data_IF_228079202045
#
_entry.id   IF_228079202045
#
_cell.length_a   1.000
_cell.length_b   1.000
_cell.length_c   1.000
_cell.angle_alpha   90.00
_cell.angle_beta   90.00
_cell.angle_gamma   90.00
#
_symmetry.space_group_name_H-M   'P 1'
#
loop_
_entity.id
_entity.type
_entity.pdbx_description
1 polymer ?
#
# COMPACT_ATOMS: atom_id res chain seq x y z
N UNK A 1 -8.57 -1.94 6.37
CA UNK A 1 -7.24 -1.45 7.38
C UNK A 1 -7.05 0.03 6.41
N UNK A 2 -6.78 0.93 6.92
CA UNK A 2 -6.16 2.56 6.70
C UNK A 2 -5.59 2.51 5.25
N UNK A 3 -4.37 1.39 5.85
CA UNK A 3 -3.57 1.63 4.29
C UNK A 3 -3.92 1.21 2.80
N UNK A 4 -4.96 0.02 3.72
CA UNK A 4 -5.61 -0.60 1.93
C UNK A 4 -6.42 0.35 1.16
N UNK A 5 -7.13 1.29 1.92
CA UNK A 5 -7.79 2.59 2.00
C UNK A 5 -7.27 3.53 0.99
N UNK A 6 -5.88 3.94 1.56
CA UNK A 6 -5.07 5.00 0.69
C UNK A 6 -4.54 4.46 -0.74
N UNK A 7 -4.05 3.09 -0.77
CA UNK A 7 -3.83 2.68 -1.69
C UNK A 7 -4.75 2.28 -2.88
N UNK A 8 -5.72 2.05 -2.71
CA UNK A 8 -7.26 1.88 -3.64
C UNK A 8 -7.25 3.26 -3.92
N UNK A 9 -7.41 4.30 -3.27
CA UNK A 9 -7.71 5.33 -3.43
C UNK A 9 -6.49 6.14 -4.46
N UNK A 10 -5.61 6.08 -4.50
CA UNK A 10 -4.60 5.92 -5.25
C UNK A 10 -4.61 5.51 -6.62
N UNK A 11 -4.84 4.45 -6.54
CA UNK A 11 -5.50 3.24 -7.69
C UNK A 11 -6.59 3.96 -8.41
N UNK A 12 -7.22 4.10 -7.65
CA UNK A 12 -8.65 5.15 -8.74
C UNK A 12 -8.44 6.28 -9.34
N UNK A 13 -7.67 7.08 -8.85
CA UNK A 13 -7.08 8.53 -9.24
C UNK A 13 -5.66 7.98 -10.17
N UNK A 14 -5.17 6.95 -10.84
CA UNK A 14 -4.26 6.58 -11.51
C UNK A 14 -3.04 7.31 -11.23
N UNK A 15 -2.74 7.23 -9.67
CA UNK A 15 -1.32 7.20 -9.54
C UNK A 15 -0.46 6.16 -9.33
N UNK A 16 0.58 6.25 -10.33
CA UNK A 16 1.72 5.16 -10.21
C UNK A 16 2.73 5.87 -10.35
N UNK A 17 3.20 6.21 -9.18
CA UNK A 17 4.16 7.08 -8.40
C UNK A 17 4.79 5.93 -7.67
N UNK A 18 5.93 5.92 -6.76
CA UNK A 18 6.82 5.29 -5.63
C UNK A 18 5.84 5.73 -4.04
N UNK A 19 5.57 4.84 -3.47
CA UNK A 19 4.70 4.89 -1.98
C UNK A 19 6.21 5.11 -1.28
N UNK A 20 6.91 6.30 -0.68
CA UNK A 20 7.94 6.18 -0.06
C UNK A 20 7.41 6.40 1.61
N UNK A 21 8.46 5.94 2.18
CA UNK A 21 8.28 5.55 3.61
C UNK A 21 9.40 6.34 4.37
N UNK A 22 8.96 6.83 5.45
CA UNK A 22 9.18 7.91 6.21
C UNK A 22 9.27 7.52 7.57
N UNK A 23 10.17 6.77 8.06
CA UNK A 23 10.53 6.35 9.83
C UNK A 23 11.09 7.29 10.69
N UNK A 24 10.01 7.63 11.45
CA UNK A 24 10.12 8.16 12.94
C UNK A 24 9.39 7.39 13.91
N UNK A 25 10.35 6.99 14.56
CA UNK A 25 10.08 6.39 16.04
C UNK A 25 11.60 6.24 17.09
N UNK A 26 10.97 6.52 18.10
CA UNK A 26 11.92 6.37 19.62
C UNK A 26 11.61 5.13 20.16
N UNK A 27 11.10 4.02 19.41
CA UNK A 27 10.86 2.68 20.78
C UNK A 27 11.73 1.56 19.52
N UNK A 28 11.66 2.02 18.38
CA UNK A 28 12.25 0.74 17.48
C UNK A 28 13.48 1.39 16.56
N UNK A 29 14.81 0.37 16.18
CA UNK A 29 15.11 0.46 15.38
C UNK A 29 14.78 1.31 13.53
N UNK A 30 15.79 1.74 12.95
CA UNK A 30 15.40 2.55 11.87
C UNK A 30 14.98 1.49 11.11
N UNK A 31 15.70 0.33 10.84
CA UNK A 31 15.66 -1.20 10.36
C UNK A 31 14.57 -2.23 10.51
N UNK A 32 14.19 -2.10 11.71
CA UNK A 32 12.94 -2.69 12.37
C UNK A 32 11.53 -1.74 11.97
N UNK A 33 11.51 -0.88 11.78
CA UNK A 33 10.51 0.15 11.53
C UNK A 33 10.68 -0.02 9.91
N UNK A 34 11.04 0.24 9.42
CA UNK A 34 11.70 -0.10 7.73
C UNK A 34 10.65 -1.18 7.33
N UNK A 35 11.64 -2.20 8.18
CA UNK A 35 10.86 -3.62 7.72
C UNK A 35 9.59 -3.75 7.63
N UNK A 36 8.91 -3.55 9.07
CA UNK A 36 7.51 -3.79 9.43
C UNK A 36 6.35 -2.49 8.75
N UNK A 37 7.19 -1.56 7.71
CA UNK A 37 6.54 -0.82 6.90
C UNK A 37 6.34 -1.35 6.06
N UNK A 38 7.42 -2.06 5.10
CA UNK A 38 7.55 -2.67 3.97
C UNK A 38 6.60 -3.50 3.78
N UNK A 39 6.52 -4.40 5.04
CA UNK A 39 5.37 -5.95 5.14
C UNK A 39 3.83 -4.94 5.35
N UNK A 40 3.39 -3.87 5.66
CA UNK A 40 2.31 -3.72 5.94
C UNK A 40 1.64 -2.87 4.13
N UNK A 41 2.71 -2.06 3.63
CA UNK A 41 2.54 -1.97 2.72
C UNK A 41 2.36 -2.26 1.09
N UNK A 42 3.42 -3.75 1.60
CA UNK A 42 3.15 -4.48 0.64
C UNK A 42 1.96 -5.46 0.51
N UNK A 43 1.74 -6.15 1.67
CA UNK A 43 -0.27 -6.61 1.56
C UNK A 43 -0.81 -5.53 1.22
N UNK A 44 -0.94 -3.85 0.80
CA UNK A 44 -1.99 -3.41 0.56
C UNK A 44 -1.51 -3.07 -0.57
N UNK A 45 -0.36 -3.12 -1.52
CA UNK A 45 -0.55 -2.93 -2.87
C UNK A 45 -1.09 -3.90 -3.83
N UNK A 46 -1.62 -4.00 -4.76
CA UNK A 46 -2.31 -4.46 -5.88
C UNK A 46 -1.46 -4.66 -6.65
N UNK A 47 -1.05 -5.90 -7.43
CA UNK A 47 -0.20 -6.56 -8.17
C UNK A 47 -1.26 -6.40 -9.66
N UNK A 48 -2.21 -6.77 -9.81
CA UNK A 48 -3.02 -7.44 -11.09
C UNK A 48 -3.99 -6.11 -10.98
N UNK A 49 -4.88 -5.68 -12.21
CA UNK A 49 -5.90 -5.19 -12.88
C UNK A 49 -7.44 -5.89 -12.54
N UNK A 50 -8.23 -5.34 -12.44
CA UNK A 50 -9.65 -6.18 -11.84
C UNK A 50 -9.56 -6.61 -13.66
N UNK A 51 -10.34 -8.08 -14.02
CA UNK A 51 -10.68 -8.44 -14.70
C UNK A 51 -12.13 -7.52 -14.97
N UNK A 52 -13.15 -8.24 -16.44
CA UNK A 52 -14.44 -7.69 -16.07
C UNK A 52 -15.44 -8.34 -15.10
N UNK A 53 -15.93 -7.05 -14.96
CA UNK A 53 -17.00 -7.70 -13.96
C UNK A 53 -17.62 -8.63 -14.06
N UNK A 54 -18.01 -9.77 -13.57
CA UNK A 54 -18.62 -11.26 -13.92
C UNK A 54 -19.88 -11.18 -13.25
N UNK A 55 -20.05 -9.61 -12.86
CA UNK A 55 -21.99 -9.49 -12.39
C UNK A 55 -22.86 -8.75 -12.88
N UNK A 56 -22.25 -8.24 -13.92
CA UNK A 56 -23.12 -7.43 -14.73
C UNK A 56 -23.59 -7.81 -16.04
N UNK A 57 -23.75 -9.16 -16.07
CA UNK A 57 -24.91 -9.71 -16.99
C UNK A 57 -26.40 -10.04 -16.74
#
# INVERSE_FOLDING_TARGET
SHWKEVVSTLRMVGYDGALSIEHEDSLTSSREGLERAIDVLDRAVFETTPGEAYWAE
#
